data_IF_215490283210
#
_entry.id   IF_215490283210
#
_cell.length_a   1.000
_cell.length_b   1.000
_cell.length_c   1.000
_cell.angle_alpha   90.00
_cell.angle_beta   90.00
_cell.angle_gamma   90.00
#
_symmetry.space_group_name_H-M   'P 1'
#
loop_
_entity.id
_entity.type
_entity.pdbx_description
1 polymer ?
#
# COMPACT_ATOMS: atom_id res chain seq x y z
N UNK A 1 12.72 14.89 11.07
CA UNK A 1 12.78 13.17 10.35
C UNK A 1 13.41 13.69 8.89
N UNK A 2 14.27 13.38 8.84
CA UNK A 2 15.49 13.67 7.41
C UNK A 2 14.99 12.36 6.52
N UNK A 3 13.73 12.10 5.76
CA UNK A 3 13.87 12.75 4.38
C UNK A 3 15.30 12.35 4.04
N UNK A 4 15.93 10.65 3.82
CA UNK A 4 17.12 10.69 2.94
C UNK A 4 17.27 10.99 1.62
N UNK A 5 18.50 11.73 1.29
CA UNK A 5 18.16 12.78 0.02
C UNK A 5 18.33 11.21 -0.93
N UNK A 6 19.09 9.98 -1.05
CA UNK A 6 18.63 8.83 -1.73
C UNK A 6 17.24 8.20 -1.96
N UNK A 7 16.36 8.26 -1.02
CA UNK A 7 14.88 8.20 -0.85
C UNK A 7 14.32 9.13 -1.92
N UNK A 8 14.79 10.69 -1.06
CA UNK A 8 13.93 11.44 -2.66
C UNK A 8 14.40 11.49 -4.04
N UNK A 9 15.78 10.94 -4.63
CA UNK A 9 16.37 10.45 -5.44
C UNK A 9 15.31 9.67 -6.12
N UNK A 10 15.41 8.28 -5.13
CA UNK A 10 14.43 7.30 -6.04
C UNK A 10 12.83 7.55 -6.22
N UNK A 11 12.59 8.04 -5.59
CA UNK A 11 11.28 8.92 -5.14
C UNK A 11 11.50 9.62 -6.90
N UNK A 12 11.84 10.43 -7.15
CA UNK A 12 11.62 11.21 -8.03
C UNK A 12 12.31 10.52 -9.37
N UNK A 13 13.07 9.67 -9.22
CA UNK A 13 13.74 8.77 -10.34
C UNK A 13 12.30 7.94 -10.98
N UNK A 14 11.40 7.29 -10.11
CA UNK A 14 9.87 6.55 -10.21
C UNK A 14 8.88 7.77 -10.69
N UNK A 15 9.09 8.92 -10.54
CA UNK A 15 8.00 9.75 -11.12
C UNK A 15 8.65 10.21 -12.54
N UNK A 16 9.94 10.40 -12.51
CA UNK A 16 10.28 10.35 -14.21
C UNK A 16 9.68 9.36 -15.42
N UNK A 17 9.94 8.01 -14.57
CA UNK A 17 9.81 6.36 -15.01
C UNK A 17 8.46 6.93 -15.64
N UNK A 18 7.31 7.15 -14.55
CA UNK A 18 6.43 7.34 -15.05
C UNK A 18 5.90 7.85 -16.21
N UNK A 19 6.04 9.38 -15.99
CA UNK A 19 5.94 10.67 -17.01
C UNK A 19 6.29 10.41 -18.22
N UNK A 20 7.53 9.47 -18.36
CA UNK A 20 8.08 9.04 -19.85
C UNK A 20 7.00 8.15 -20.26
N UNK A 21 6.64 7.27 -19.64
CA UNK A 21 5.38 6.17 -20.06
C UNK A 21 4.00 6.71 -20.22
N UNK A 22 3.64 7.84 -19.41
CA UNK A 22 2.42 8.49 -19.59
C UNK A 22 2.31 9.32 -21.49
N UNK A 23 3.87 10.21 -21.11
CA UNK A 23 4.00 10.84 -22.83
C UNK A 23 3.88 9.46 -24.06
N UNK A 24 4.71 8.82 -23.61
CA UNK A 24 4.97 7.36 -24.69
C UNK A 24 3.16 7.08 -24.85
N UNK A 25 2.56 6.57 -23.97
CA UNK A 25 1.08 6.17 -24.29
C UNK A 25 0.42 7.50 -24.94
N UNK A 26 0.26 8.70 -24.45
CA UNK A 26 -0.28 9.62 -24.92
C UNK A 26 -0.01 10.10 -26.30
N UNK A 27 1.45 9.38 -26.69
CA UNK A 27 1.35 9.57 -28.61
C UNK A 27 1.40 8.25 -29.57
N UNK A 28 1.02 6.67 -28.75
CA UNK A 28 0.22 6.03 -29.48
C UNK A 28 -1.14 6.54 -29.44
N UNK A 29 -1.71 6.89 -28.80
CA UNK A 29 -3.10 7.68 -28.76
C UNK A 29 -2.91 8.45 -29.91
N UNK A 30 -2.52 9.58 -29.96
CA UNK A 30 -2.17 10.21 -30.57
C UNK A 30 -2.48 9.82 -32.53
N UNK A 31 -1.34 8.92 -32.21
CA UNK A 31 -1.21 7.44 -33.66
C UNK A 31 -2.37 6.90 -33.59
N UNK A 32 -3.15 6.93 -33.04
CA UNK A 32 -4.84 5.80 -33.12
C UNK A 32 -4.57 4.75 -32.54
N UNK A 33 -3.54 4.33 -31.89
CA UNK A 33 -3.32 2.86 -30.96
C UNK A 33 -3.94 2.94 -29.87
N UNK A 34 -5.15 3.11 -29.69
CA UNK A 34 -5.57 3.04 -28.42
C UNK A 34 -5.78 1.61 -27.36
N UNK A 35 -5.21 0.04 -28.03
CA UNK A 35 -4.97 -0.33 -27.73
C UNK A 35 -3.74 -1.04 -26.57
N UNK A 36 -2.49 0.06 -27.24
CA UNK A 36 -1.70 0.33 -26.53
C UNK A 36 -1.54 1.01 -25.24
N UNK A 37 -2.10 2.54 -26.11
CA UNK A 37 -2.43 4.00 -24.43
C UNK A 37 -2.98 2.98 -23.67
N UNK A 38 -4.03 2.40 -23.70
CA UNK A 38 -4.93 1.12 -22.58
C UNK A 38 -4.32 0.47 -21.75
N UNK A 39 -3.27 -0.16 -21.94
CA UNK A 39 -2.46 -0.80 -21.47
C UNK A 39 -1.78 -0.72 -20.28
N UNK A 40 -1.59 0.73 -20.83
CA UNK A 40 -0.40 1.94 -19.69
C UNK A 40 -0.92 2.40 -18.71
N UNK A 41 -2.49 3.06 -18.53
CA UNK A 41 -3.75 2.88 -17.87
C UNK A 41 -3.68 1.88 -17.10
N UNK A 42 -4.23 0.74 -17.59
CA UNK A 42 -4.65 -0.04 -17.05
C UNK A 42 -3.05 -0.70 -16.12
N UNK A 43 -2.42 -0.62 -16.55
CA UNK A 43 -0.67 -0.99 -15.40
C UNK A 43 -0.74 -0.23 -14.23
N UNK A 44 -1.11 1.39 -14.49
CA UNK A 44 -0.98 2.22 -13.69
C UNK A 44 -2.12 2.08 -12.41
N UNK A 45 -3.28 1.78 -12.64
CA UNK A 45 -4.36 1.67 -12.21
C UNK A 45 -4.09 0.44 -10.89
N UNK A 46 -3.14 -0.65 -11.95
CA UNK A 46 -3.07 -1.86 -10.98
C UNK A 46 -2.30 -1.72 -9.70
N UNK A 47 -1.06 -0.40 -10.20
CA UNK A 47 0.02 -0.48 -8.95
C UNK A 47 -0.93 0.37 -8.03
N UNK A 48 -1.77 1.52 -8.25
CA UNK A 48 -2.52 2.04 -8.05
C UNK A 48 -3.16 1.72 -6.83
N UNK A 49 -3.94 0.41 -7.62
CA UNK A 49 -5.09 -0.42 -6.42
C UNK A 49 -4.33 -1.31 -5.15
N UNK A 50 -3.15 -1.65 -5.53
CA UNK A 50 -1.99 -2.25 -4.99
C UNK A 50 -1.41 -1.47 -4.21
N UNK A 51 -1.24 -0.15 -3.96
CA UNK A 51 -0.37 0.61 -2.92
C UNK A 51 -2.00 0.69 -1.99
N UNK A 52 -3.07 0.75 -2.89
CA UNK A 52 -3.98 1.78 -1.87
C UNK A 52 -4.09 0.31 -1.04
N UNK A 53 -4.31 -0.79 -1.41
CA UNK A 53 -4.52 -1.78 -0.76
C UNK A 53 -3.46 -2.08 0.69
N UNK A 54 -2.16 -2.29 -0.05
CA UNK A 54 -0.98 -1.68 1.15
C UNK A 54 -1.01 -0.71 2.00
N UNK A 55 -1.29 0.59 1.92
CA UNK A 55 -1.68 1.44 2.99
C UNK A 55 -3.05 1.36 3.57
N UNK A 56 -3.81 0.35 3.12
CA UNK A 56 -5.45 0.06 3.75
C UNK A 56 -5.19 -0.57 5.14
N UNK A 57 -4.08 -1.42 4.61
CA UNK A 57 -3.92 -2.79 5.65
C UNK A 57 -2.79 -2.10 6.90
N UNK A 58 -2.33 -1.27 6.46
CA UNK A 58 -0.88 -0.78 7.53
C UNK A 58 -1.97 -0.02 8.03
N UNK A 59 -2.98 0.77 7.96
CA UNK A 59 -3.96 1.49 8.80
C UNK A 59 -5.28 1.12 9.40
N UNK A 60 -5.56 -0.45 8.96
CA UNK A 60 -6.21 -0.95 9.56
C UNK A 60 -5.45 -1.67 10.82
N UNK A 61 -4.11 -2.63 10.12
CA UNK A 61 -3.40 -2.81 11.44
C UNK A 61 -3.08 -1.87 12.54
N UNK A 62 -2.50 -0.61 12.09
CA UNK A 62 -2.57 0.68 13.20
C UNK A 62 -3.49 1.15 14.11
N UNK A 63 -5.14 0.95 13.45
CA UNK A 63 -6.07 1.33 14.31
C UNK A 63 -6.54 0.02 14.85
N UNK A 64 -6.02 -0.89 14.58
CA UNK A 64 -6.10 -2.38 15.73
C UNK A 64 -5.12 -1.98 16.86
N UNK A 65 -3.72 -2.15 16.57
CA UNK A 65 -2.88 -1.73 17.92
C UNK A 65 -3.36 -0.36 18.88
N UNK A 66 -3.48 0.33 18.07
CA UNK A 66 -3.66 1.45 19.04
C UNK A 66 -5.23 1.26 19.92
N UNK A 67 -5.96 1.14 19.23
CA UNK A 67 -7.52 0.37 20.04
C UNK A 67 -7.27 -0.42 21.22
N UNK A 68 -6.39 -1.44 21.37
CA UNK A 68 -5.81 -2.72 22.11
C UNK A 68 -5.00 -2.55 23.22
N UNK A 69 -4.26 -0.80 22.17
CA UNK A 69 -3.34 -0.66 23.69
C UNK A 69 -4.35 0.69 24.28
N UNK A 70 -5.14 1.05 24.09
CA UNK A 70 -6.10 1.64 24.86
C UNK A 70 -6.94 0.81 26.04
N UNK A 71 -7.65 -0.27 25.53
CA UNK A 71 -7.86 -0.91 26.27
C UNK A 71 -6.83 -1.60 27.15
N UNK A 72 -5.67 -2.12 27.28
CA UNK A 72 -4.93 -2.50 27.53
C UNK A 72 -4.19 -1.77 28.86
N UNK A 73 -4.07 0.20 28.37
CA UNK A 73 -3.58 0.83 29.46
C UNK A 73 -1.90 0.77 29.34
N UNK A 74 -1.29 -0.17 28.91
CA UNK A 74 0.16 -0.28 28.88
C UNK A 74 0.11 -0.83 27.29
N UNK A 75 1.65 -0.93 26.95
CA UNK A 75 2.37 -2.01 26.01
C UNK A 75 1.70 -3.31 25.87
N UNK A 76 1.49 -3.55 24.18
CA UNK A 76 1.08 -4.58 23.83
C UNK A 76 2.44 -5.88 23.57
N UNK A 77 2.29 -7.06 23.95
CA UNK A 77 3.25 -8.18 23.65
C UNK A 77 2.28 -8.79 22.19
N UNK A 78 3.47 -9.15 21.06
CA UNK A 78 3.35 -10.14 20.34
C UNK A 78 2.57 -11.11 20.72
N UNK A 79 2.84 -11.85 21.94
CA UNK A 79 1.21 -13.16 21.90
C UNK A 79 0.33 -12.61 21.93
N UNK A 80 0.24 -11.18 22.65
CA UNK A 80 -1.47 -10.32 22.95
C UNK A 80 -1.97 -10.38 21.55
N UNK A 81 -0.87 -9.37 21.11
CA UNK A 81 -1.62 -9.30 19.26
C UNK A 81 -1.94 -10.24 18.49
N UNK A 82 -1.34 -11.74 18.60
CA UNK A 82 -1.88 -13.02 18.12
C UNK A 82 -3.38 -13.60 18.66
N UNK A 83 -3.38 -12.81 20.17
CA UNK A 83 -4.55 -13.41 21.00
C UNK A 83 -5.77 -12.92 20.58
N UNK A 84 -5.20 -11.25 20.69
CA UNK A 84 -6.22 -10.16 19.89
C UNK A 84 -6.75 -10.37 18.29
N UNK A 85 -5.93 -10.61 17.75
CA UNK A 85 -6.39 -10.98 16.20
C UNK A 85 -7.10 -11.87 16.06
N UNK A 86 -6.71 -13.16 16.47
CA UNK A 86 -7.47 -14.23 16.47
C UNK A 86 -9.06 -14.39 17.07
N UNK A 87 -9.68 -13.15 17.57
CA UNK A 87 -10.52 -13.18 18.60
C UNK A 87 -11.50 -12.56 17.84
N UNK A 88 -10.92 -11.69 16.74
CA UNK A 88 -11.90 -10.73 15.46
C UNK A 88 -12.91 -11.62 15.06
N UNK A 89 -14.05 -12.03 15.07
CA UNK A 89 -14.98 -12.43 14.72
C UNK A 89 -15.04 -12.61 12.97
N UNK A 90 -14.73 -11.19 12.47
CA UNK A 90 -14.96 -11.01 10.91
C UNK A 90 -13.58 -11.24 10.35
N UNK A 91 -13.95 -12.51 9.15
CA UNK A 91 -12.15 -13.00 8.56
C UNK A 91 -11.94 -12.04 7.98
N UNK A 92 -12.83 -11.49 7.12
CA UNK A 92 -12.26 -10.07 6.07
C UNK A 92 -11.03 -9.05 6.93
N UNK A 93 -11.49 -8.74 8.28
CA UNK A 93 -11.18 -7.64 9.20
C UNK A 93 -9.50 -8.53 9.27
N UNK A 94 -9.80 -9.31 10.01
CA UNK A 94 -8.74 -10.34 10.22
C UNK A 94 -7.63 -10.35 9.22
N UNK A 95 -7.66 -10.91 8.22
CA UNK A 95 -6.90 -11.20 7.26
C UNK A 95 -6.30 -9.75 6.89
N UNK A 96 -6.81 -8.55 6.25
CA UNK A 96 -6.53 -7.35 6.89
C UNK A 96 -5.32 -6.80 7.38
N UNK A 97 -5.61 -7.27 8.82
CA UNK A 97 -4.58 -6.78 9.46
C UNK A 97 -3.60 -8.00 9.77
N UNK A 98 -2.17 -7.29 9.55
CA UNK A 98 -0.62 -7.72 8.93
C UNK A 98 -0.34 -8.90 10.24
N UNK A 99 -0.08 -9.76 10.08
CA UNK A 99 0.76 -11.20 10.87
C UNK A 99 2.16 -10.99 11.77
N UNK A 100 2.40 -10.35 12.62
CA UNK A 100 3.53 -10.08 13.12
C UNK A 100 4.84 -10.89 12.72
N UNK A 101 4.31 -12.42 12.48
CA UNK A 101 5.71 -13.24 11.98
C UNK A 101 5.79 -13.60 10.56
N UNK A 102 4.87 -12.39 9.54
CA UNK A 102 5.17 -12.39 7.89
C UNK A 102 5.58 -10.43 7.80
N UNK A 103 6.00 -9.73 8.64
CA UNK A 103 6.57 -8.44 8.58
C UNK A 103 8.40 -8.15 8.40
#
# INVERSE_FOLDING_TARGET
>A
MTISVDAQLSDLRAQLVELAAERDALRDQLAGDLPTATRWLQRKVWRQAAALDDLNRRVSTQRFVLRTLDELGRSLTVEEYRAARNEIANIELRERIDDPDTA
#
